data_IF_427890089990
#
_entry.id   IF_427890089990
#
_cell.length_a   1.000
_cell.length_b   1.000
_cell.length_c   1.000
_cell.angle_alpha   90.00
_cell.angle_beta   90.00
_cell.angle_gamma   90.00
#
_symmetry.space_group_name_H-M   'P 1'
#
loop_
_entity.id
_entity.type
_entity.pdbx_description
1 polymer ?
#
# COMPACT_ATOMS: atom_id res chain seq x y z
N UNK A 1 -2.96 -35.52 -17.67
CA UNK A 1 -2.58 -33.80 -17.30
C UNK A 1 -1.27 -33.76 -18.51
N UNK A 2 -1.28 -32.63 -19.30
CA UNK A 2 -0.37 -32.38 -20.21
C UNK A 2 0.34 -31.69 -19.60
N UNK A 3 1.68 -31.75 -20.20
CA UNK A 3 2.90 -31.08 -19.56
C UNK A 3 2.99 -29.71 -20.51
N UNK A 4 2.09 -29.17 -20.97
CA UNK A 4 1.46 -27.93 -21.60
C UNK A 4 0.59 -27.51 -20.50
N UNK A 5 -0.24 -27.98 -19.05
CA UNK A 5 -1.20 -27.52 -18.19
C UNK A 5 -0.29 -27.27 -17.26
N UNK A 6 0.84 -27.93 -17.14
CA UNK A 6 1.90 -28.14 -15.82
C UNK A 6 2.66 -26.50 -16.26
N UNK A 7 2.81 -26.52 -17.37
CA UNK A 7 3.92 -25.45 -17.70
C UNK A 7 2.79 -23.83 -17.70
N UNK A 8 1.87 -24.12 -18.09
CA UNK A 8 0.97 -22.76 -17.77
C UNK A 8 0.55 -22.36 -16.53
N UNK A 9 -0.03 -23.34 -15.58
CA UNK A 9 0.12 -23.17 -13.96
C UNK A 9 1.36 -22.40 -13.42
N UNK A 10 2.40 -23.08 -13.96
CA UNK A 10 3.59 -22.68 -12.93
C UNK A 10 3.71 -20.74 -13.82
N UNK A 11 3.50 -20.02 -14.91
CA UNK A 11 3.84 -18.97 -15.20
C UNK A 11 2.29 -18.16 -14.42
N UNK A 12 1.68 -19.02 -14.60
CA UNK A 12 0.14 -18.29 -13.90
C UNK A 12 0.87 -18.11 -12.35
N UNK A 13 1.32 -18.85 -11.49
CA UNK A 13 1.77 -18.93 -9.94
C UNK A 13 3.02 -17.57 -9.95
N UNK A 14 4.06 -17.89 -11.28
CA UNK A 14 4.92 -17.21 -10.77
C UNK A 14 4.78 -15.30 -11.30
N UNK A 15 3.59 -14.95 -11.81
CA UNK A 15 2.91 -13.64 -12.07
C UNK A 15 2.42 -13.42 -10.61
N UNK A 16 1.46 -14.21 -10.03
CA UNK A 16 1.26 -13.50 -9.13
C UNK A 16 2.05 -13.18 -7.36
N UNK A 17 3.30 -14.38 -8.00
CA UNK A 17 4.04 -14.07 -6.80
C UNK A 17 4.73 -12.61 -7.01
N UNK A 18 5.47 -12.42 -8.29
CA UNK A 18 6.23 -11.51 -8.44
C UNK A 18 5.28 -9.95 -8.04
N UNK A 19 3.97 -10.17 -8.70
CA UNK A 19 2.93 -9.23 -8.04
C UNK A 19 2.71 -8.78 -6.68
N UNK A 20 2.25 -10.10 -6.22
CA UNK A 20 3.26 -9.87 -4.49
C UNK A 20 3.62 -8.93 -4.26
N UNK A 21 4.77 -9.46 -4.11
CA UNK A 21 6.27 -9.03 -4.09
C UNK A 21 6.27 -7.54 -4.47
N UNK A 22 5.92 -7.28 -5.12
CA UNK A 22 5.71 -6.32 -5.58
C UNK A 22 4.93 -4.97 -5.08
N UNK A 23 4.12 -5.35 -4.35
CA UNK A 23 2.90 -4.80 -3.84
C UNK A 23 3.97 -4.62 -2.61
N UNK A 24 4.10 -5.66 -1.73
CA UNK A 24 5.07 -5.33 -0.08
C UNK A 24 5.99 -4.60 -0.50
N UNK A 25 7.20 -4.40 -1.71
CA UNK A 25 8.11 -3.54 -1.61
C UNK A 25 7.46 -2.00 -1.42
N UNK A 26 6.46 -1.69 -2.47
CA UNK A 26 6.09 -0.65 -2.88
C UNK A 26 5.40 -0.50 -1.54
N UNK A 27 4.44 -0.81 -1.05
CA UNK A 27 4.09 -0.54 0.43
C UNK A 27 4.88 -0.30 1.37
N UNK A 28 6.05 -0.85 1.59
CA UNK A 28 7.06 -0.66 2.38
C UNK A 28 7.70 0.46 2.52
N UNK A 29 8.06 0.88 0.90
CA UNK A 29 8.53 2.20 0.22
C UNK A 29 7.02 3.36 0.84
N UNK A 30 6.17 2.99 0.41
CA UNK A 30 5.26 4.09 1.02
C UNK A 30 5.50 4.37 2.56
N UNK A 31 5.50 3.40 3.51
CA UNK A 31 5.37 2.99 4.81
C UNK A 31 6.42 4.36 5.19
N UNK A 32 7.75 3.53 4.87
CA UNK A 32 9.34 4.51 4.89
C UNK A 32 8.52 6.21 4.71
N UNK A 33 8.50 6.44 3.60
CA UNK A 33 8.31 7.85 3.13
C UNK A 33 7.37 8.78 4.34
N UNK A 34 6.70 7.70 4.66
CA UNK A 34 5.60 8.42 4.93
C UNK A 34 6.21 9.07 6.90
N UNK A 35 6.77 7.98 7.44
CA UNK A 35 7.85 7.95 8.47
C UNK A 35 8.30 9.46 8.47
N UNK A 36 9.26 9.36 7.21
CA UNK A 36 10.26 10.51 7.41
C UNK A 36 9.77 11.54 6.82
N UNK A 37 8.51 11.94 6.28
CA UNK A 37 7.93 13.04 6.31
C UNK A 37 6.51 13.45 7.55
N UNK A 38 6.46 12.51 8.12
CA UNK A 38 5.61 12.80 9.75
C UNK A 38 5.54 13.85 10.28
N UNK A 39 6.98 13.71 10.98
CA UNK A 39 7.82 15.26 11.47
C UNK A 39 7.84 16.20 10.82
N UNK A 40 7.83 16.75 9.38
CA UNK A 40 7.56 17.53 9.61
C UNK A 40 6.48 18.34 9.28
N UNK A 41 5.30 17.21 8.83
CA UNK A 41 4.17 17.62 8.89
C UNK A 41 3.79 17.91 9.91
N UNK A 42 3.61 17.10 11.21
CA UNK A 42 3.24 17.13 12.52
C UNK A 42 3.74 18.84 12.83
N UNK A 43 4.52 18.86 12.83
CA UNK A 43 5.44 20.51 12.97
C UNK A 43 4.36 21.54 12.54
N UNK A 44 4.38 21.30 10.63
CA UNK A 44 3.74 22.69 9.84
C UNK A 44 2.11 22.71 10.38
N UNK A 45 1.35 21.20 10.42
CA UNK A 45 0.35 21.29 10.24
C UNK A 45 -0.33 21.02 11.56
N UNK A 46 0.36 20.87 12.62
CA UNK A 46 -0.25 20.28 13.72
C UNK A 46 -0.54 21.49 14.43
N UNK A 47 0.56 22.17 14.56
CA UNK A 47 1.02 23.55 15.75
C UNK A 47 0.94 24.90 14.71
N UNK A 48 -0.32 24.62 13.74
CA UNK A 48 -1.04 26.01 13.29
C UNK A 48 -2.21 25.25 13.07
N UNK A 49 -3.08 27.07 12.66
CA UNK A 49 -4.27 26.85 12.86
C UNK A 49 -5.47 25.46 11.83
N UNK A 50 -5.96 25.03 12.29
CA UNK A 50 -6.48 23.96 11.67
C UNK A 50 -7.33 25.05 10.57
N UNK A 51 -7.00 24.17 9.13
CA UNK A 51 -7.46 25.12 7.98
C UNK A 51 -8.14 24.25 7.03
N UNK A 52 -8.90 24.55 6.29
CA UNK A 52 -9.51 23.06 5.46
C UNK A 52 -8.87 22.61 4.26
N UNK A 53 -7.54 23.19 4.51
CA UNK A 53 -6.20 22.94 3.30
C UNK A 53 -5.74 21.77 4.43
N UNK A 54 -5.56 21.90 5.69
CA UNK A 54 -5.06 21.35 6.27
C UNK A 54 -6.04 19.55 6.55
N UNK A 55 -7.36 19.88 6.61
CA UNK A 55 -8.39 18.92 6.28
C UNK A 55 -7.74 17.99 5.40
N UNK A 56 -8.43 18.99 3.99
CA UNK A 56 -8.05 18.54 2.46
C UNK A 56 -6.27 17.07 2.38
N UNK A 57 -5.70 17.96 3.39
CA UNK A 57 -3.86 17.25 2.98
C UNK A 57 -4.13 16.10 3.89
N UNK A 58 -4.85 15.92 5.13
CA UNK A 58 -4.92 14.85 6.04
C UNK A 58 -6.07 13.65 5.16
N UNK A 59 -7.11 14.10 4.82
CA UNK A 59 -7.89 13.03 4.14
C UNK A 59 -6.77 12.54 2.57
N UNK A 60 -6.37 13.03 2.34
CA UNK A 60 -5.46 12.67 1.02
C UNK A 60 -4.33 11.57 1.71
N UNK A 61 -4.05 11.93 2.68
CA UNK A 61 -2.59 11.62 3.48
C UNK A 61 -2.92 9.81 3.75
N UNK A 62 -4.24 10.09 4.94
CA UNK A 62 -4.62 8.88 5.57
C UNK A 62 -5.55 7.97 4.72
N UNK A 63 -6.51 8.61 3.53
CA UNK A 63 -6.95 7.61 2.42
C UNK A 63 -6.12 6.70 1.52
N UNK A 64 -4.94 7.49 1.31
CA UNK A 64 -3.67 6.63 0.47
C UNK A 64 -2.77 5.23 1.56
N UNK A 65 -3.25 5.94 2.86
CA UNK A 65 -2.48 4.76 3.70
C UNK A 65 -3.62 3.36 4.17
N UNK A 66 -5.06 3.98 3.62
CA UNK A 66 -6.11 2.90 4.02
C UNK A 66 -5.75 2.12 3.14
N UNK A 67 -5.35 2.42 1.84
CA UNK A 67 -5.39 1.85 0.20
C UNK A 67 -4.57 0.89 0.52
N UNK A 68 -3.41 1.35 0.62
CA UNK A 68 -2.05 0.68 1.21
C UNK A 68 -2.07 -0.50 1.96
N UNK A 69 -2.85 -0.33 3.12
CA UNK A 69 -3.65 -1.24 3.91
C UNK A 69 -4.14 -2.35 3.60
N UNK A 70 -5.18 -1.96 2.90
CA UNK A 70 -6.40 -2.64 2.13
C UNK A 70 -5.72 -3.70 1.28
N UNK A 71 -4.80 -3.03 0.18
CA UNK A 71 -4.01 -4.07 -0.66
C UNK A 71 -3.07 -4.85 -0.11
N UNK A 72 -2.50 -4.76 1.13
CA UNK A 72 -1.79 -5.50 1.38
C UNK A 72 -2.12 -6.81 2.92
N UNK A 73 -3.33 -6.08 2.97
CA UNK A 73 -4.21 -7.48 4.06
C UNK A 73 -4.74 -8.31 3.37
N UNK A 74 -4.42 -9.53 3.12
CA UNK A 74 -4.83 -10.76 2.68
C UNK A 74 -6.28 -10.77 2.86
N UNK A 75 -7.33 -11.18 1.64
CA UNK A 75 -8.60 -11.43 1.50
C UNK A 75 -8.94 -12.74 2.04
N UNK A 76 -8.01 -13.43 2.33
CA UNK A 76 -7.93 -14.79 3.13
C UNK A 76 -9.00 -15.27 4.26
N UNK A 77 -9.69 -14.38 4.23
CA UNK A 77 -11.01 -14.78 5.38
C UNK A 77 -12.21 -15.38 4.38
N UNK A 78 -12.03 -15.92 2.90
CA UNK A 78 -12.73 -16.73 2.16
C UNK A 78 -12.55 -18.43 2.64
N UNK A 79 -13.10 -18.87 3.88
CA UNK A 79 -13.79 -20.09 3.91
C UNK A 79 -14.06 -21.08 2.75
#
# INVERSE_FOLDING_TARGET
>A
MSQADSAEVIAEFQTEFILTLITYAMTALVVYEYIITVQQEVMMVWLRKWTLATWLFMINRYLMIAVVIWQVSPVTAQR
#
